data_IF_533896676373
#
_entry.id   IF_533896676373
#
_cell.length_a   1.000
_cell.length_b   1.000
_cell.length_c   1.000
_cell.angle_alpha   90.00
_cell.angle_beta   90.00
_cell.angle_gamma   90.00
#
_symmetry.space_group_name_H-M   'P 1'
#
loop_
_entity.id
_entity.type
_entity.pdbx_description
1 polymer ?
#
# COMPACT_ATOMS: atom_id res chain seq x y z
N UNK A 1 13.07 14.78 -7.89
CA UNK A 1 13.88 14.34 -6.93
C UNK A 1 12.80 13.33 -6.08
N UNK A 2 13.15 12.38 -5.31
CA UNK A 2 11.98 11.32 -4.66
C UNK A 2 12.88 11.32 -3.54
N UNK A 3 12.32 11.45 -2.31
CA UNK A 3 12.89 10.99 -1.21
C UNK A 3 13.13 9.69 -0.78
N UNK A 4 14.71 9.06 -0.76
CA UNK A 4 14.93 7.32 -0.93
C UNK A 4 15.69 7.63 0.41
N UNK A 5 15.25 8.38 1.25
CA UNK A 5 15.84 7.99 2.70
C UNK A 5 15.99 9.23 3.60
N UNK A 6 16.08 8.38 5.22
CA UNK A 6 16.14 9.04 6.06
C UNK A 6 17.90 9.03 7.21
N UNK A 7 18.53 9.70 7.27
CA UNK A 7 19.94 9.16 7.82
C UNK A 7 19.80 10.14 8.98
N UNK A 8 20.11 9.44 10.31
CA UNK A 8 20.19 10.14 11.80
C UNK A 8 21.01 11.11 11.94
N UNK A 9 21.30 11.62 12.74
CA UNK A 9 22.44 12.44 13.28
C UNK A 9 23.90 11.62 13.16
N UNK A 10 23.62 10.91 13.71
CA UNK A 10 24.73 9.59 13.77
C UNK A 10 25.64 9.18 12.20
N UNK A 11 24.89 9.52 11.46
CA UNK A 11 25.07 9.01 9.99
C UNK A 11 24.28 7.39 10.10
N UNK A 12 23.75 6.94 10.79
CA UNK A 12 23.38 5.64 10.41
C UNK A 12 21.53 5.84 9.60
N UNK A 13 21.35 4.88 8.63
CA UNK A 13 20.37 4.93 7.82
C UNK A 13 18.90 4.75 8.57
N UNK A 14 18.12 5.40 8.70
CA UNK A 14 17.20 5.40 9.76
C UNK A 14 15.79 4.47 8.94
N UNK A 15 15.58 4.94 7.39
CA UNK A 15 14.71 4.72 7.23
C UNK A 15 14.74 4.60 5.12
N UNK A 16 14.67 3.67 4.37
CA UNK A 16 14.70 3.65 3.19
C UNK A 16 13.34 3.55 2.00
N UNK A 17 13.17 4.07 1.42
CA UNK A 17 12.70 4.01 -0.29
C UNK A 17 12.30 3.42 -1.51
N UNK A 18 11.88 2.54 -1.96
CA UNK A 18 12.60 2.14 -3.72
C UNK A 18 11.20 3.16 -4.14
N UNK A 19 11.40 3.17 -5.21
CA UNK A 19 10.54 3.69 -6.46
C UNK A 19 10.62 3.32 -7.86
N UNK A 20 9.70 2.77 -8.69
CA UNK A 20 9.40 2.43 -9.63
C UNK A 20 9.92 3.66 -11.14
N UNK A 21 9.65 3.21 -12.17
CA UNK A 21 10.48 4.32 -13.17
C UNK A 21 9.49 5.65 -13.56
N UNK A 22 8.53 4.78 -12.83
CA UNK A 22 6.65 6.08 -12.93
C UNK A 22 7.18 6.99 -11.83
N UNK A 23 7.60 6.89 -10.72
CA UNK A 23 7.96 7.32 -9.35
C UNK A 23 7.16 7.42 -8.87
N UNK A 24 6.40 5.80 -8.36
CA UNK A 24 5.82 5.18 -7.12
C UNK A 24 6.00 4.89 -6.19
N UNK A 25 6.23 4.51 -5.08
CA UNK A 25 7.12 4.29 -4.32
C UNK A 25 6.62 2.37 -4.04
N UNK A 26 7.73 1.51 -4.16
CA UNK A 26 7.44 0.07 -4.34
C UNK A 26 7.96 -0.73 -3.35
N UNK A 27 9.02 0.34 -2.20
CA UNK A 27 9.04 -0.68 -0.72
C UNK A 27 9.18 0.53 0.21
N UNK A 28 8.99 0.50 1.54
CA UNK A 28 9.30 1.32 2.26
C UNK A 28 9.59 0.00 3.48
N UNK A 29 11.16 0.66 4.08
CA UNK A 29 11.37 -0.18 5.06
C UNK A 29 12.39 1.02 6.07
N UNK A 30 12.31 0.70 7.09
CA UNK A 30 13.39 0.87 8.34
C UNK A 30 14.38 0.77 8.65
N UNK A 31 15.15 1.10 9.33
CA UNK A 31 16.75 0.52 9.78
C UNK A 31 16.78 -1.00 9.96
N UNK A 32 17.60 -1.71 8.78
CA UNK A 32 17.90 -3.57 9.04
C UNK A 32 16.62 -4.35 8.76
N UNK A 33 15.85 -3.40 7.70
CA UNK A 33 14.72 -4.25 7.28
C UNK A 33 13.22 -3.99 8.21
N UNK A 34 13.20 -3.46 9.38
CA UNK A 34 12.16 -3.42 10.29
C UNK A 34 10.66 -2.91 9.80
N UNK A 35 9.76 -3.15 9.62
CA UNK A 35 8.32 -3.05 9.16
C UNK A 35 8.53 -2.40 8.19
N UNK A 36 8.78 -3.86 6.77
CA UNK A 36 9.63 -3.82 5.65
C UNK A 36 7.67 -4.06 5.27
N UNK A 37 7.82 -2.96 4.10
CA UNK A 37 6.57 -3.21 3.14
C UNK A 37 6.63 -2.99 1.78
N UNK A 38 6.50 -3.97 0.98
CA UNK A 38 6.71 -3.64 -0.48
C UNK A 38 4.84 -3.93 -1.40
N UNK A 39 4.84 -2.89 -2.24
CA UNK A 39 3.74 -2.66 -2.98
C UNK A 39 4.32 -3.03 -4.56
N UNK A 40 3.11 -3.68 -5.33
CA UNK A 40 2.91 -4.33 -6.32
C UNK A 40 2.01 -3.76 -7.09
N UNK A 41 1.84 -2.68 -8.27
CA UNK A 41 0.84 -1.76 -8.63
C UNK A 41 0.50 -3.19 -10.09
N UNK A 42 -0.82 -3.57 -9.78
CA UNK A 42 -1.10 -4.76 -10.81
C UNK A 42 -2.01 -3.93 -12.04
N UNK A 43 -1.90 -4.63 -13.25
CA UNK A 43 -2.52 -3.97 -14.42
C UNK A 43 -3.55 -3.77 -14.53
N UNK A 44 -4.89 -4.74 -13.95
CA UNK A 44 -5.82 -3.95 -13.06
C UNK A 44 -5.83 -2.77 -12.65
N UNK A 45 -5.37 -2.38 -11.99
CA UNK A 45 -4.95 -1.32 -11.57
C UNK A 45 -5.24 -1.36 -9.49
N UNK A 46 -5.56 -2.54 -9.55
CA UNK A 46 -5.06 -2.67 -8.09
C UNK A 46 -3.83 -2.79 -7.39
N UNK A 47 -3.72 -2.40 -6.11
CA UNK A 47 -1.98 -2.51 -5.31
C UNK A 47 -2.20 -3.72 -4.99
N UNK A 48 -1.19 -4.54 -4.75
CA UNK A 48 -0.83 -5.61 -3.51
C UNK A 48 -0.21 -4.88 -2.64
N UNK A 49 0.14 -5.12 -1.43
CA UNK A 49 0.75 -4.68 -0.84
C UNK A 49 1.16 -5.77 0.07
N UNK A 50 2.77 -6.40 0.23
CA UNK A 50 3.55 -7.00 1.42
C UNK A 50 3.96 -6.94 1.98
N UNK A 51 3.80 -7.25 3.34
CA UNK A 51 4.32 -6.80 4.87
C UNK A 51 5.33 -7.74 5.26
N UNK A 52 6.04 -7.48 6.42
CA UNK A 52 7.16 -7.94 6.50
C UNK A 52 7.47 -9.41 6.94
N UNK A 53 5.81 -9.85 7.10
CA UNK A 53 5.43 -11.51 7.36
C UNK A 53 5.17 -12.08 5.98
N UNK A 54 5.59 -11.56 5.23
CA UNK A 54 5.30 -11.93 3.38
C UNK A 54 3.69 -12.12 2.92
N UNK A 55 2.62 -11.58 4.28
CA UNK A 55 1.64 -11.95 4.31
C UNK A 55 0.88 -10.67 3.09
N UNK A 56 -0.04 -10.90 2.32
CA UNK A 56 -0.26 -9.98 1.29
C UNK A 56 -2.22 -9.38 1.52
N UNK A 57 -2.12 -8.00 0.74
CA UNK A 57 -3.45 -7.11 1.43
C UNK A 57 -3.49 -6.59 -0.14
N UNK A 58 -4.69 -6.87 -0.53
CA UNK A 58 -4.78 -5.91 -2.28
C UNK A 58 -6.58 -5.38 -2.08
N UNK A 59 -5.37 -4.15 -2.52
CA UNK A 59 -6.36 -2.98 -2.25
C UNK A 59 -7.17 -2.68 -3.55
N UNK A 60 -8.13 -2.32 -3.94
CA UNK A 60 -8.76 -2.37 -4.98
C UNK A 60 -9.44 -0.46 -5.25
N UNK A 61 -9.12 -0.33 -6.72
CA UNK A 61 -9.54 1.00 -6.47
C UNK A 61 -10.94 1.73 -7.62
N UNK A 62 -11.99 2.38 -7.85
CA UNK A 62 -12.50 3.35 -8.60
C UNK A 62 -11.99 4.62 -8.92
N UNK A 63 -12.03 5.06 -10.11
CA UNK A 63 -11.43 6.43 -10.03
C UNK A 63 -12.87 7.07 -10.18
N UNK A 64 -13.11 7.92 -9.40
CA UNK A 64 -14.48 9.27 -9.50
C UNK A 64 -14.03 10.59 -9.26
N UNK A 65 -14.56 11.43 -9.98
CA UNK A 65 -14.09 12.48 -10.80
C UNK A 65 -12.58 12.76 -11.21
N UNK A 66 -11.71 11.92 -11.22
CA UNK A 66 -10.02 11.71 -11.51
C UNK A 66 -9.60 11.61 -9.83
N UNK A 67 -9.92 11.31 -9.07
CA UNK A 67 -9.68 11.20 -7.60
C UNK A 67 -9.66 9.47 -7.53
N UNK A 68 -8.54 8.49 -7.16
CA UNK A 68 -8.52 6.93 -7.17
C UNK A 68 -9.06 7.01 -5.34
N UNK A 69 -9.98 5.63 -5.04
CA UNK A 69 -11.18 6.04 -4.28
C UNK A 69 -11.17 3.94 -4.10
N UNK A 70 -10.87 3.69 -2.62
CA UNK A 70 -10.23 2.48 -2.02
C UNK A 70 -11.59 1.87 -2.35
N UNK A 71 -12.34 0.55 -3.00
CA UNK A 71 -13.08 0.14 -3.24
C UNK A 71 -13.29 -1.02 -2.19
N UNK A 72 -12.21 -1.67 -2.21
CA UNK A 72 -12.08 -3.14 -1.76
C UNK A 72 -10.74 -3.11 -0.62
N UNK A 73 -10.45 -3.82 0.37
CA UNK A 73 -9.09 -4.40 1.04
C UNK A 73 -9.24 -5.45 1.06
N UNK A 74 -8.93 -6.75 0.50
CA UNK A 74 -8.65 -7.68 0.63
C UNK A 74 -7.35 -8.25 1.35
N UNK A 75 -7.77 -8.43 2.26
CA UNK A 75 -6.65 -9.06 3.26
C UNK A 75 -6.06 -10.95 2.66
N UNK A 76 -4.95 -11.36 2.98
CA UNK A 76 -5.02 -13.20 2.72
C UNK A 76 -5.41 -13.72 4.01
N UNK A 77 -6.20 -14.35 4.30
CA UNK A 77 -6.76 -14.87 5.20
C UNK A 77 -5.36 -16.14 5.92
N UNK A 78 -5.62 -16.36 7.11
CA UNK A 78 -4.61 -16.77 7.61
C UNK A 78 -5.41 -18.29 7.97
N UNK A 79 -4.48 -19.29 8.61
CA UNK A 79 -5.04 -20.46 8.84
C UNK A 79 -5.71 -20.69 10.34
N UNK A 80 -5.61 -19.47 10.81
CA UNK A 80 -6.68 -18.66 12.47
C UNK A 80 -7.13 -17.43 12.61
N UNK A 81 -7.44 -17.27 11.38
CA UNK A 81 -8.16 -15.80 10.88
C UNK A 81 -8.27 -16.19 9.95
N UNK A 82 -9.95 -15.50 9.54
CA UNK A 82 -10.51 -15.57 8.66
C UNK A 82 -10.18 -14.07 7.47
N UNK A 83 -10.41 -13.63 6.56
CA UNK A 83 -9.74 -12.68 5.29
C UNK A 83 -10.14 -11.64 6.25
N UNK A 84 -9.60 -10.30 6.31
CA UNK A 84 -10.51 -9.24 6.53
C UNK A 84 -10.52 -8.53 5.88
N UNK A 85 -11.44 -8.59 5.01
CA UNK A 85 -12.21 -7.64 3.93
C UNK A 85 -12.78 -6.33 4.11
N UNK A 86 -12.52 -5.20 3.80
CA UNK A 86 -13.64 -4.37 3.96
C UNK A 86 -13.71 -4.03 2.47
N UNK A 87 -15.20 -3.33 2.05
CA UNK A 87 -15.63 -2.66 0.72
C UNK A 87 -16.43 -1.86 1.13
N UNK A 88 -16.30 -0.77 0.34
CA UNK A 88 -16.53 0.42 0.22
C UNK A 88 -17.33 1.10 -1.05
N UNK A 89 -18.42 1.93 -1.15
CA UNK A 89 -19.06 2.09 -2.23
C UNK A 89 -19.10 3.65 -2.12
N UNK A 90 -19.25 4.49 -2.92
CA UNK A 90 -19.32 5.99 -3.23
C UNK A 90 -20.75 6.21 -3.85
N UNK A 91 -20.69 7.87 -3.95
CA UNK A 91 -21.54 7.92 -4.75
C UNK A 91 -20.75 8.94 -6.03
N UNK A 92 -21.57 9.43 -7.20
CA UNK A 92 -21.14 9.99 -8.19
C UNK A 92 -20.27 11.60 -7.93
N UNK A 93 -20.73 11.96 -6.24
CA UNK A 93 -19.66 12.73 -5.99
C UNK A 93 -18.14 12.20 -5.27
N UNK A 94 -18.05 11.15 -4.99
CA UNK A 94 -17.01 10.34 -4.26
C UNK A 94 -17.10 10.43 -2.56
N UNK A 95 -18.17 10.70 -2.31
CA UNK A 95 -18.83 10.53 -1.22
C UNK A 95 -19.39 9.35 -0.84
N UNK A 96 -18.52 8.64 0.59
CA UNK A 96 -18.61 7.41 0.88
C UNK A 96 -20.18 7.24 1.16
N UNK A 97 -20.74 6.14 0.53
CA UNK A 97 -22.43 5.66 0.84
C UNK A 97 -22.12 4.35 1.66
N UNK A 98 -21.66 3.57 1.58
CA UNK A 98 -21.30 2.47 2.60
C UNK A 98 -20.22 2.21 2.89
N UNK A 99 -20.22 0.93 4.35
CA UNK A 99 -18.59 0.55 4.58
C UNK A 99 -19.08 -1.19 4.62
#
# INVERSE_FOLDING_TARGET
MLLTGITDENGVRYATWTYDDQGRAISSEHANGAEKVTLSYNADGSTTVTNELGKQTVYRFQTIQGVRRITAIEGEPSANCPASNSQYSYDERGLLKTK
#
